data_IF_596795209060
#
_entry.id   IF_596795209060
#
_cell.length_a   1.000
_cell.length_b   1.000
_cell.length_c   1.000
_cell.angle_alpha   90.00
_cell.angle_beta   90.00
_cell.angle_gamma   90.00
#
_symmetry.space_group_name_H-M   'P 1'
#
loop_
_entity.id
_entity.type
_entity.pdbx_description
1 polymer ?
#
# COMPACT_ATOMS: atom_id res chain seq x y z
N UNK A 1 -15.97 -15.26 14.78
CA UNK A 1 -14.98 -15.15 13.85
C UNK A 1 -15.08 -14.12 13.42
N UNK A 2 -13.54 -13.31 13.36
CA UNK A 2 -13.30 -12.21 12.64
C UNK A 2 -13.53 -12.41 11.13
N UNK A 3 -14.35 -11.34 10.09
CA UNK A 3 -14.27 -11.57 8.23
C UNK A 3 -12.87 -11.59 8.28
N UNK A 4 -12.91 -12.43 7.23
CA UNK A 4 -11.49 -11.94 6.51
C UNK A 4 -10.84 -10.63 5.62
N UNK A 5 -10.57 -9.76 6.88
CA UNK A 5 -10.05 -8.12 6.13
C UNK A 5 -8.88 -8.26 5.45
N UNK A 6 -8.88 -7.41 3.98
CA UNK A 6 -7.74 -7.69 3.58
C UNK A 6 -7.69 -6.27 2.52
N UNK A 7 -6.17 -6.13 2.20
CA UNK A 7 -6.02 -4.84 1.32
C UNK A 7 -6.08 -5.49 -0.08
N UNK A 8 -6.83 -5.00 -0.81
CA UNK A 8 -6.40 -5.52 -2.57
C UNK A 8 -5.37 -5.55 -2.54
N UNK A 9 -4.33 -7.16 -3.19
CA UNK A 9 -3.08 -6.96 -3.84
C UNK A 9 -2.09 -7.07 -2.69
N UNK A 10 -2.61 -7.92 -1.47
CA UNK A 10 -1.57 -8.24 -0.62
C UNK A 10 -1.17 -9.97 -1.05
N UNK A 11 -0.20 -10.32 -1.72
CA UNK A 11 0.64 -11.46 -1.76
C UNK A 11 2.32 -11.09 -0.43
N UNK A 12 2.14 -12.21 0.29
CA UNK A 12 2.88 -11.50 1.67
C UNK A 12 4.00 -12.89 1.24
N UNK A 13 4.95 -12.35 1.00
CA UNK A 13 6.59 -13.00 0.93
C UNK A 13 7.81 -12.64 1.78
N UNK A 14 8.37 -13.56 2.46
CA UNK A 14 9.02 -13.07 3.29
C UNK A 14 10.69 -12.64 3.26
N UNK A 15 11.06 -12.19 4.41
CA UNK A 15 13.00 -12.06 4.48
C UNK A 15 13.75 -12.87 3.63
N UNK A 16 14.54 -13.04 2.58
CA UNK A 16 15.73 -13.49 2.14
C UNK A 16 16.38 -12.12 1.72
N UNK A 17 17.48 -12.48 0.58
CA UNK A 17 17.88 -11.42 -0.35
C UNK A 17 17.17 -10.85 -1.24
N UNK A 18 16.21 -10.06 -1.33
CA UNK A 18 15.11 -9.63 -2.45
C UNK A 18 15.26 -10.24 -3.87
N UNK A 19 16.86 -9.98 -4.37
CA UNK A 19 17.10 -10.86 -5.68
C UNK A 19 17.57 -12.14 -5.37
N UNK A 20 16.76 -12.89 -5.66
CA UNK A 20 16.79 -14.54 -6.08
C UNK A 20 17.29 -15.12 -7.30
N UNK A 21 18.79 -15.15 -7.57
CA UNK A 21 19.55 -15.55 -8.16
C UNK A 21 20.01 -14.86 -9.21
N UNK A 22 20.37 -13.47 -8.44
CA UNK A 22 20.91 -12.28 -9.46
C UNK A 22 21.93 -12.03 -9.01
N UNK A 23 22.48 -11.28 -9.80
CA UNK A 23 23.93 -10.80 -9.71
C UNK A 23 24.43 -9.28 -9.28
N UNK A 24 25.71 -8.83 -8.50
CA UNK A 24 25.71 -7.66 -8.36
C UNK A 24 25.40 -6.53 -9.95
N UNK A 25 25.08 -5.43 -9.63
CA UNK A 25 25.30 -4.34 -10.46
C UNK A 25 26.27 -3.85 -11.03
N UNK A 26 26.62 -3.39 -11.76
CA UNK A 26 27.76 -2.34 -12.17
C UNK A 26 26.51 -0.97 -11.81
N UNK A 27 27.16 0.40 -11.29
CA UNK A 27 26.45 1.77 -11.75
C UNK A 27 26.08 1.40 -12.75
N UNK A 28 24.74 2.25 -12.72
CA UNK A 28 23.88 2.89 -13.80
C UNK A 28 24.37 1.26 -14.99
N UNK A 29 24.31 -0.04 -14.62
CA UNK A 29 23.77 -1.03 -15.44
C UNK A 29 22.60 -1.09 -16.55
N UNK A 30 21.51 -0.60 -14.85
CA UNK A 30 19.73 -0.80 -14.93
C UNK A 30 19.38 1.12 -15.18
N UNK A 31 19.88 2.09 -15.96
CA UNK A 31 19.13 2.88 -15.49
C UNK A 31 17.99 3.47 -15.54
N UNK A 32 16.62 2.53 -15.92
CA UNK A 32 15.56 2.82 -15.49
C UNK A 32 15.53 2.34 -14.41
N UNK A 33 16.35 1.07 -13.57
CA UNK A 33 15.82 0.48 -12.13
C UNK A 33 15.87 1.98 -11.21
N UNK A 34 15.18 2.01 -10.06
CA UNK A 34 14.92 3.62 -9.10
C UNK A 34 14.59 2.77 -7.88
N UNK A 35 15.00 3.37 -6.42
CA UNK A 35 14.94 3.14 -5.19
C UNK A 35 13.93 4.10 -5.37
N UNK A 36 12.86 3.87 -4.97
CA UNK A 36 11.48 5.05 -3.72
C UNK A 36 11.92 4.91 -2.65
N UNK A 37 12.42 5.84 -2.17
CA UNK A 37 12.75 5.98 -0.56
C UNK A 37 11.52 7.14 0.42
N UNK A 38 11.41 6.71 1.90
CA UNK A 38 10.66 7.31 2.76
C UNK A 38 11.67 7.41 3.66
N UNK A 39 11.85 8.55 4.12
CA UNK A 39 12.69 9.05 5.34
C UNK A 39 13.90 8.48 4.60
N UNK A 40 14.77 8.55 3.55
CA UNK A 40 16.43 7.77 3.86
C UNK A 40 15.99 6.36 3.85
N UNK A 41 14.82 5.55 3.54
CA UNK A 41 14.91 4.36 3.84
C UNK A 41 14.36 3.83 2.42
N UNK A 42 14.74 2.87 1.79
CA UNK A 42 14.16 2.07 0.28
C UNK A 42 12.66 1.73 1.07
N UNK A 43 12.17 2.06 -0.10
CA UNK A 43 10.67 1.50 0.61
C UNK A 43 10.52 0.29 -0.42
N UNK A 44 10.51 0.88 -2.23
CA UNK A 44 10.21 -0.08 -3.01
C UNK A 44 11.01 -0.02 -4.36
N UNK A 45 11.42 -0.50 -5.15
CA UNK A 45 11.67 -0.72 -6.81
C UNK A 45 10.86 0.11 -7.46
N UNK A 46 11.25 0.65 -8.46
CA UNK A 46 10.36 1.04 -9.81
C UNK A 46 10.85 1.07 -11.30
N UNK A 47 10.58 1.66 -11.83
CA UNK A 47 11.06 1.82 -13.51
C UNK A 47 10.85 3.42 -14.05
N UNK A 48 11.50 4.16 -14.30
CA UNK A 48 11.45 5.26 -15.18
C UNK A 48 10.92 4.52 -16.65
N UNK A 49 9.85 5.47 -16.80
CA UNK A 49 9.02 5.04 -17.92
C UNK A 49 9.01 5.92 -18.84
N UNK A 50 9.47 7.16 -17.97
CA UNK A 50 9.38 8.86 -18.66
C UNK A 50 9.79 9.87 -18.74
N UNK A 51 10.47 10.95 -18.73
CA UNK A 51 11.41 11.60 -18.07
C UNK A 51 10.93 12.45 -16.95
N UNK A 52 9.34 11.67 -16.50
CA UNK A 52 8.53 12.39 -15.47
C UNK A 52 7.40 11.28 -14.52
N UNK A 53 7.75 10.33 -15.32
CA UNK A 53 6.83 9.41 -14.00
C UNK A 53 7.89 7.93 -14.46
N UNK A 54 7.70 7.48 -12.77
CA UNK A 54 8.34 6.34 -12.34
C UNK A 54 6.78 5.45 -12.16
N UNK A 55 6.79 4.36 -12.82
CA UNK A 55 5.91 3.38 -12.35
C UNK A 55 6.67 2.09 -11.10
N UNK A 56 5.86 1.80 -10.59
CA UNK A 56 5.90 0.98 -9.26
C UNK A 56 4.67 -0.30 -8.84
N UNK A 57 4.86 -0.92 -7.71
CA UNK A 57 4.05 -1.45 -7.12
C UNK A 57 2.94 -0.72 -6.56
N UNK A 58 1.19 -0.89 -6.62
CA UNK A 58 0.45 -0.19 -6.39
C UNK A 58 1.05 -0.23 -4.60
N UNK A 59 0.88 -1.33 -3.72
CA UNK A 59 1.27 -1.72 -2.54
C UNK A 59 2.31 -0.53 -2.00
N UNK A 60 3.36 0.15 -3.05
CA UNK A 60 4.46 1.43 -2.28
C UNK A 60 3.63 2.71 -2.12
N UNK A 61 2.48 2.60 -2.58
CA UNK A 61 1.80 3.90 -2.04
C UNK A 61 0.68 3.63 -1.21
N UNK A 62 0.77 2.76 -0.34
CA UNK A 62 -0.95 1.85 0.20
C UNK A 62 -1.52 2.91 1.09
N UNK A 63 -0.94 4.23 1.25
CA UNK A 63 -1.82 5.17 2.06
C UNK A 63 -2.80 5.96 1.93
N UNK A 64 -4.18 5.83 2.00
CA UNK A 64 -5.16 6.24 1.44
C UNK A 64 -6.23 4.91 0.72
N UNK A 65 -5.45 3.78 0.55
CA UNK A 65 -6.10 2.49 -0.20
C UNK A 65 -6.97 1.87 1.46
N UNK A 66 -8.22 0.94 0.59
CA UNK A 66 -8.72 0.26 1.24
C UNK A 66 -8.71 -0.83 2.19
N UNK A 67 -9.07 -0.77 3.14
CA UNK A 67 -9.48 -2.26 4.15
C UNK A 67 -10.59 -2.32 4.25
N UNK A 68 -11.10 -3.66 3.29
CA UNK A 68 -12.11 -3.59 2.98
C UNK A 68 -12.09 -5.76 4.30
N UNK A 69 -13.66 -5.63 4.71
CA UNK A 69 -14.04 -6.98 5.12
C UNK A 69 -14.93 -7.83 4.01
N UNK A 70 -15.14 -8.80 3.93
CA UNK A 70 -15.91 -9.79 3.67
C UNK A 70 -16.80 -9.93 4.81
N UNK A 71 -18.13 -9.44 4.49
CA UNK A 71 -19.09 -9.65 5.78
C UNK A 71 -20.58 -10.24 4.59
N UNK A 72 -20.89 -11.63 4.59
CA UNK A 72 -21.91 -12.02 4.08
C UNK A 72 -22.07 -11.91 2.68
N UNK A 73 -20.76 -12.36 1.88
CA UNK A 73 -20.85 -11.91 0.39
C UNK A 73 -20.17 -10.55 0.09
N UNK A 74 -20.42 -9.66 0.93
CA UNK A 74 -20.62 -7.99 0.91
C UNK A 74 -19.15 -7.65 1.51
N UNK A 75 -18.39 -6.90 0.58
CA UNK A 75 -17.09 -6.30 1.35
C UNK A 75 -17.57 -4.62 1.55
N UNK A 76 -17.17 -4.58 2.61
CA UNK A 76 -17.24 -3.38 3.77
C UNK A 76 -15.83 -3.04 3.40
N UNK A 77 -16.38 -1.62 3.46
CA UNK A 77 -14.75 -0.71 3.70
C UNK A 77 -14.81 -0.43 5.12
N UNK A 78 -14.67 -0.85 5.30
CA UNK A 78 -13.94 -0.62 7.46
C UNK A 78 -12.89 0.11 8.07
N UNK A 79 -11.77 1.05 6.88
CA UNK A 79 -10.66 1.36 7.05
C UNK A 79 -9.83 1.76 5.87
N UNK A 80 -9.28 2.90 6.16
CA UNK A 80 -8.38 3.26 4.82
C UNK A 80 -6.77 3.35 5.71
N UNK A 81 -5.49 2.90 4.44
CA UNK A 81 -4.29 2.50 4.97
C UNK A 81 -3.86 4.10 5.66
N UNK A 82 -3.68 4.18 7.11
CA UNK A 82 -3.00 5.20 8.06
C UNK A 82 -1.35 5.53 7.57
N UNK A 83 -1.00 4.40 8.74
CA UNK A 83 0.65 4.37 8.20
C UNK A 83 0.74 3.24 9.10
N UNK A 84 2.31 3.33 9.21
CA UNK A 84 3.09 1.43 10.15
C UNK A 84 4.82 1.88 10.02
N UNK A 85 5.02 1.39 11.27
CA UNK A 85 6.47 1.42 10.89
C UNK A 85 6.87 0.44 10.17
N UNK A 86 7.43 0.54 8.96
CA UNK A 86 8.35 -0.29 8.25
C UNK A 86 7.21 -0.75 7.05
N UNK A 87 7.10 -1.80 6.52
CA UNK A 87 6.10 -2.36 5.57
C UNK A 87 6.07 -3.97 5.58
N UNK A 88 4.71 -3.67 5.98
CA UNK A 88 4.59 -5.16 6.38
C UNK A 88 5.41 -6.26 7.19
N UNK A 89 5.89 -5.40 8.05
CA UNK A 89 6.82 -6.85 8.87
C UNK A 89 6.55 -7.21 9.68
N UNK A 90 6.90 -8.05 9.85
CA UNK A 90 5.94 -9.54 11.15
C UNK A 90 6.22 -8.89 12.36
N UNK A 91 4.86 -8.74 13.26
CA UNK A 91 5.03 -8.04 14.73
C UNK A 91 4.60 -6.71 14.47
N UNK A 92 5.07 -6.09 13.66
CA UNK A 92 4.71 -4.79 13.18
C UNK A 92 3.38 -4.01 12.23
N UNK A 93 2.31 -4.11 13.08
CA UNK A 93 0.85 -3.86 12.43
C UNK A 93 1.22 -2.28 11.95
N UNK A 94 0.18 -2.53 11.00
CA UNK A 94 -0.66 -1.31 10.25
C UNK A 94 -1.53 -0.55 10.92
N UNK A 95 -1.57 0.61 11.00
CA UNK A 95 -2.93 1.50 11.22
C UNK A 95 -3.44 1.87 10.40
N UNK A 96 -5.41 2.05 10.93
CA UNK A 96 -5.85 2.01 9.56
C UNK A 96 -6.67 2.97 10.34
N UNK A 97 -7.62 4.04 9.67
CA UNK A 97 -8.43 5.19 9.97
C UNK A 97 -9.52 4.30 9.96
N UNK A 98 -10.48 4.62 11.10
CA UNK A 98 -11.64 3.65 11.10
C UNK A 98 -12.93 4.47 10.24
N UNK A 99 -13.25 3.82 9.32
CA UNK A 99 -14.03 4.32 8.48
C UNK A 99 -15.37 4.82 9.21
N UNK A 100 -15.81 3.66 9.67
CA UNK A 100 -17.12 3.77 10.64
C UNK A 100 -16.96 5.23 11.81
N UNK A 101 -16.04 5.26 12.18
CA UNK A 101 -16.13 6.88 13.39
C UNK A 101 -16.31 7.92 12.14
N UNK A 102 -16.06 8.14 10.87
CA UNK A 102 -16.24 9.63 10.12
C UNK A 102 -17.39 9.09 9.24
N UNK A 103 -18.03 8.00 9.12
CA UNK A 103 -19.48 7.55 8.28
C UNK A 103 -20.74 9.26 8.17
N UNK A 104 -20.58 9.91 9.74
CA UNK A 104 -21.47 11.35 9.66
C UNK A 104 -21.30 12.01 8.72
N UNK A 105 -19.70 12.70 8.96
CA UNK A 105 -19.42 13.11 8.11
C UNK A 105 -19.08 13.23 6.81
N UNK A 106 -18.99 11.70 6.04
CA UNK A 106 -18.84 11.17 4.78
C UNK A 106 -20.24 11.49 4.50
N UNK A 107 -21.01 11.14 4.82
CA UNK A 107 -22.91 10.87 4.60
C UNK A 107 -23.33 12.48 4.47
N UNK A 108 -22.59 13.79 5.48
CA UNK A 108 -22.66 15.30 4.95
C UNK A 108 -22.05 15.57 3.75
N UNK A 109 -20.94 15.46 3.89
CA UNK A 109 -19.80 15.98 2.60
C UNK A 109 -20.87 14.98 1.20
N UNK A 110 -21.47 13.96 0.88
CA UNK A 110 -22.43 13.45 0.04
C UNK A 110 -23.01 13.82 -0.56
N UNK A 111 -24.06 14.40 0.64
CA UNK A 111 -25.53 14.91 0.32
C UNK A 111 -24.98 16.32 -0.46
N UNK A 112 -24.00 16.91 0.03
CA UNK A 112 -23.83 18.14 -0.50
C UNK A 112 -23.76 17.92 -1.85
N UNK A 113 -23.13 17.14 -2.35
CA UNK A 113 -22.66 16.98 -3.85
C UNK A 113 -24.38 16.41 -4.86
N UNK A 114 -25.34 16.79 -4.41
CA UNK A 114 -26.81 16.29 -4.97
C UNK A 114 -27.33 18.20 -5.19
N UNK A 115 -27.11 19.10 -4.94
CA UNK A 115 -27.79 20.31 -5.21
C UNK A 115 -26.64 20.65 -6.56
#
# INVERSE_FOLDING_TARGET
PQPPCQLPGMVLQGYGPRIVGGNAASPRQWPWQVSLQFHGHHLCGGSVITPRWIITAAHCGDSGGPLACEDMSIWKLVGTTSFGVGCAEKNKPGVYSRTTSFLGWIHEQMEVWLL
#
